data_IF_910557480357
#
_entry.id   IF_910557480357
#
_cell.length_a   1.000
_cell.length_b   1.000
_cell.length_c   1.000
_cell.angle_alpha   90.00
_cell.angle_beta   90.00
_cell.angle_gamma   90.00
#
_symmetry.space_group_name_H-M   'P 1'
#
loop_
_entity.id
_entity.type
_entity.pdbx_description
1 polymer ?
#
# COMPACT_ATOMS: atom_id res chain seq x y z
N UNK A 1 3.44 0.02 -37.08
CA UNK A 1 2.67 0.49 -37.90
C UNK A 1 1.46 -0.01 -37.20
N UNK A 2 1.09 0.47 -35.63
CA UNK A 2 -0.51 -0.30 -35.37
C UNK A 2 -0.77 1.06 -34.32
N UNK A 3 -1.87 1.96 -34.73
CA UNK A 3 -2.31 2.90 -34.06
C UNK A 3 -3.59 1.53 -33.00
N UNK A 4 -3.50 2.68 -31.68
CA UNK A 4 -4.02 1.35 -30.98
C UNK A 4 -5.76 1.79 -31.56
N UNK A 5 -5.99 0.74 -32.62
CA UNK A 5 -7.77 0.48 -32.83
C UNK A 5 -8.58 -0.24 -31.74
N UNK A 6 -9.74 0.26 -31.21
CA UNK A 6 -10.23 -0.55 -30.14
C UNK A 6 -10.06 -2.66 -30.88
N UNK A 7 -9.36 -2.86 -29.68
CA UNK A 7 -9.45 -4.14 -29.62
C UNK A 7 -10.69 -4.50 -29.01
N UNK A 8 -11.62 -5.94 -29.17
CA UNK A 8 -12.02 -6.33 -28.32
C UNK A 8 -11.63 -6.69 -26.76
N UNK A 9 -12.03 -6.66 -25.58
CA UNK A 9 -11.96 -6.79 -24.52
C UNK A 9 -11.47 -8.41 -24.30
N UNK A 10 -10.19 -8.45 -23.74
CA UNK A 10 -9.85 -9.71 -23.37
C UNK A 10 -10.47 -9.98 -22.15
N UNK A 11 -11.43 -10.98 -21.96
CA UNK A 11 -12.11 -11.49 -21.06
C UNK A 11 -11.64 -11.60 -19.79
N UNK A 12 -11.39 -10.89 -18.85
CA UNK A 12 -10.81 -10.94 -17.56
C UNK A 12 -11.78 -11.55 -16.90
N UNK A 13 -11.77 -12.67 -16.10
CA UNK A 13 -12.61 -13.46 -15.14
C UNK A 13 -13.87 -12.70 -14.21
N UNK A 14 -14.96 -12.62 -14.50
CA UNK A 14 -16.22 -12.09 -13.73
C UNK A 14 -15.76 -11.97 -12.49
N UNK A 15 -16.08 -10.62 -11.70
CA UNK A 15 -15.92 -10.51 -10.54
C UNK A 15 -17.51 -10.16 -10.61
N UNK A 16 -18.41 -11.30 -9.33
CA UNK A 16 -20.06 -11.10 -9.38
C UNK A 16 -19.91 -9.54 -8.64
N UNK A 17 -20.80 -9.09 -8.36
CA UNK A 17 -20.81 -7.87 -7.68
C UNK A 17 -21.54 -8.00 -6.39
N UNK A 18 -20.98 -7.71 -5.47
CA UNK A 18 -21.50 -7.40 -3.60
C UNK A 18 -22.65 -6.18 -3.86
N UNK A 19 -23.99 -7.20 -3.97
CA UNK A 19 -25.24 -6.11 -3.60
C UNK A 19 -25.24 -5.34 -2.35
N UNK A 20 -25.27 -4.33 -1.96
CA UNK A 20 -25.60 -4.03 -1.06
C UNK A 20 -27.13 -4.00 -0.10
N UNK A 21 -28.08 -4.54 0.35
CA UNK A 21 -29.30 -4.68 0.70
C UNK A 21 -29.98 -3.18 1.14
N UNK A 22 -30.89 -2.91 0.45
CA UNK A 22 -32.30 -2.77 0.73
C UNK A 22 -33.39 -3.41 1.10
N UNK A 23 -34.07 -2.85 2.08
CA UNK A 23 -35.29 -3.29 2.82
C UNK A 23 -36.40 -4.14 2.14
N UNK A 24 -36.43 -5.11 2.85
CA UNK A 24 -37.38 -6.10 2.57
C UNK A 24 -38.18 -6.50 4.12
N UNK A 25 -39.36 -6.08 4.71
CA UNK A 25 -40.32 -6.49 5.34
C UNK A 25 -40.42 -8.03 5.17
N UNK A 26 -39.93 -8.56 6.06
CA UNK A 26 -40.91 -9.63 5.83
C UNK A 26 -41.13 -10.86 7.52
N UNK A 27 -42.73 -10.86 7.36
CA UNK A 27 -43.33 -11.41 8.61
C UNK A 27 -42.81 -12.78 9.19
N UNK A 28 -42.47 -12.83 10.48
CA UNK A 28 -42.74 -14.01 11.09
C UNK A 28 -43.51 -14.46 11.82
N UNK A 29 -44.13 -15.68 11.59
CA UNK A 29 -44.67 -16.28 11.93
C UNK A 29 -44.24 -17.57 12.86
N UNK A 30 -44.74 -17.78 13.71
CA UNK A 30 -44.66 -18.82 14.93
C UNK A 30 -45.19 -19.71 14.93
N UNK A 31 -43.77 -20.72 14.80
CA UNK A 31 -44.61 -22.45 14.88
C UNK A 31 -43.96 -22.89 15.70
N UNK A 32 -44.84 -23.09 17.40
CA UNK A 32 -43.85 -24.20 18.05
C UNK A 32 -43.27 -25.55 17.85
N UNK A 33 -41.88 -26.14 18.31
CA UNK A 33 -41.77 -27.38 18.45
C UNK A 33 -41.57 -27.74 19.97
N UNK A 34 -42.13 -29.03 20.82
CA UNK A 34 -41.93 -28.63 22.06
C UNK A 34 -41.07 -30.06 22.37
N UNK A 35 -40.13 -29.71 23.36
CA UNK A 35 -39.37 -31.02 24.06
C UNK A 35 -39.70 -31.07 25.16
N UNK A 36 -40.24 -31.94 25.54
CA UNK A 36 -40.86 -32.48 27.06
C UNK A 36 -39.84 -32.49 27.92
N UNK A 37 -39.93 -31.88 29.15
CA UNK A 37 -38.63 -32.00 30.18
C UNK A 37 -39.68 -32.55 31.50
N UNK A 38 -38.93 -33.75 32.23
CA UNK A 38 -39.99 -34.14 33.76
C UNK A 38 -39.09 -34.46 34.48
N UNK A 39 -38.98 -34.79 35.93
CA UNK A 39 -38.05 -34.02 36.41
C UNK A 39 -37.28 -34.95 37.69
N UNK A 40 -36.13 -35.07 38.25
CA UNK A 40 -36.17 -35.20 39.60
C UNK A 40 -35.87 -33.61 40.99
N UNK A 41 -36.76 -33.72 41.31
CA UNK A 41 -36.62 -32.95 43.28
C UNK A 41 -36.47 -34.09 43.99
N UNK A 42 -35.81 -33.72 45.48
CA UNK A 42 -35.88 -32.72 46.12
C UNK A 42 -34.91 -32.97 47.31
N UNK A 43 -34.09 -32.26 48.09
CA UNK A 43 -34.41 -32.25 49.54
C UNK A 43 -33.52 -31.03 49.76
N UNK A 44 -34.69 -30.26 51.15
CA UNK A 44 -34.32 -29.26 51.72
C UNK A 44 -33.91 -29.28 53.02
N UNK A 45 -33.74 -28.48 54.02
CA UNK A 45 -33.32 -28.28 55.21
C UNK A 45 -32.02 -27.75 55.85
N UNK A 46 -31.77 -26.48 56.59
CA UNK A 46 -32.52 -25.76 56.89
C UNK A 46 -31.81 -25.37 58.67
N UNK A 47 -31.97 -24.17 58.44
CA UNK A 47 -31.42 -23.93 59.95
C UNK A 47 -30.40 -22.88 60.23
N UNK A 48 -30.51 -21.56 60.89
CA UNK A 48 -30.26 -21.09 62.25
C UNK A 48 -28.93 -20.60 62.55
N UNK A 49 -28.97 -18.92 62.01
CA UNK A 49 -28.28 -18.10 63.22
C UNK A 49 -27.18 -17.32 63.16
N UNK A 50 -26.37 -16.29 63.51
CA UNK A 50 -26.58 -14.93 63.68
C UNK A 50 -25.61 -14.22 63.92
N UNK A 51 -25.09 -12.71 64.23
CA UNK A 51 -24.08 -12.11 64.55
C UNK A 51 -23.37 -11.59 63.94
N UNK A 52 -22.51 -10.53 63.55
CA UNK A 52 -22.60 -9.26 63.86
C UNK A 52 -21.59 -8.46 63.60
N UNK A 53 -22.17 -7.22 63.27
CA UNK A 53 -21.18 -6.16 63.38
C UNK A 53 -20.08 -5.33 62.17
N UNK A 54 -20.57 -4.94 61.39
CA UNK A 54 -20.96 -3.34 61.63
C UNK A 54 -19.72 -2.60 61.71
N UNK A 55 -19.84 -1.56 59.87
CA UNK A 55 -18.96 -0.17 59.97
C UNK A 55 -17.82 -0.07 60.37
N UNK A 56 -17.04 1.35 59.71
CA UNK A 56 -17.58 2.34 59.17
C UNK A 56 -16.05 2.53 58.36
N UNK A 57 -16.21 2.97 57.17
CA UNK A 57 -16.21 4.39 56.52
C UNK A 57 -14.72 5.53 56.60
N UNK A 58 -14.60 5.67 55.10
CA UNK A 58 -14.04 7.23 55.05
C UNK A 58 -12.55 7.44 55.51
N UNK A 59 -11.37 7.28 54.38
CA UNK A 59 -11.47 8.61 53.50
C UNK A 59 -10.01 9.09 52.71
N UNK A 60 -10.24 9.27 51.41
CA UNK A 60 -9.21 10.15 51.28
C UNK A 60 -7.56 10.34 51.85
N UNK A 61 -7.11 10.80 50.56
CA UNK A 61 -5.64 11.58 50.36
C UNK A 61 -4.45 11.41 50.09
N UNK A 62 -4.12 11.06 49.11
CA UNK A 62 -2.61 11.45 48.40
C UNK A 62 -1.53 11.94 49.14
N UNK A 63 -0.56 11.55 48.72
CA UNK A 63 1.11 12.20 48.63
C UNK A 63 1.82 12.43 49.43
N UNK A 64 2.85 11.82 49.82
CA UNK A 64 4.11 12.09 49.12
C UNK A 64 5.61 11.35 48.96
N UNK A 65 6.39 11.96 48.47
CA UNK A 65 8.04 11.09 48.27
C UNK A 65 8.81 11.09 49.67
N UNK A 66 9.11 9.80 49.55
CA UNK A 66 10.62 10.39 50.28
C UNK A 66 11.40 8.59 50.23
N UNK A 67 12.60 8.26 49.29
CA UNK A 67 13.76 7.82 49.44
C UNK A 67 14.39 7.39 50.86
N UNK A 68 14.89 5.96 50.02
CA UNK A 68 16.27 5.22 50.42
C UNK A 68 16.27 4.58 51.75
N UNK A 69 17.14 3.39 51.80
CA UNK A 69 17.92 2.75 52.74
C UNK A 69 17.77 1.86 52.69
N UNK A 70 17.75 0.35 52.28
CA UNK A 70 18.19 -0.72 52.68
C UNK A 70 18.87 -1.11 54.36
N UNK A 71 18.62 -2.05 54.01
CA UNK A 71 19.35 -3.55 55.24
C UNK A 71 18.74 -4.42 55.33
N UNK A 72 19.55 -5.32 55.28
CA UNK A 72 19.85 -6.83 54.62
C UNK A 72 19.21 -7.65 55.65
N UNK A 73 19.70 -9.16 55.88
CA UNK A 73 18.32 -10.39 56.03
C UNK A 73 18.15 -11.08 57.01
N UNK A 74 17.32 -12.64 57.01
CA UNK A 74 18.01 -13.61 57.71
C UNK A 74 17.04 -14.40 57.47
N UNK A 75 17.19 -15.68 57.20
CA UNK A 75 15.97 -17.33 57.70
C UNK A 75 15.53 -17.66 56.47
N UNK A 76 16.36 -18.89 55.52
CA UNK A 76 16.34 -20.46 56.11
C UNK A 76 15.39 -20.79 56.17
N UNK A 77 14.75 -22.15 55.86
CA UNK A 77 14.90 -23.23 54.78
C UNK A 77 14.07 -24.21 54.57
N UNK A 78 13.66 -24.67 53.53
CA UNK A 78 13.77 -25.82 53.40
C UNK A 78 12.56 -26.22 51.60
N UNK A 79 13.31 -26.43 49.82
CA UNK A 79 13.70 -27.67 49.80
C UNK A 79 12.67 -29.16 49.92
N UNK A 80 12.17 -29.11 48.36
CA UNK A 80 12.26 -30.88 48.19
C UNK A 80 12.66 -30.65 46.87
N UNK A 81 13.51 -30.93 46.22
CA UNK A 81 14.23 -31.46 45.19
C UNK A 81 14.06 -33.34 44.96
N UNK A 82 13.21 -33.51 43.69
CA UNK A 82 13.29 -34.91 43.39
C UNK A 82 13.17 -34.32 41.51
N UNK A 83 14.04 -34.38 40.96
CA UNK A 83 15.40 -35.49 40.62
C UNK A 83 14.90 -36.34 39.12
N UNK A 84 15.44 -36.43 38.55
CA UNK A 84 15.92 -36.75 37.19
C UNK A 84 15.57 -37.17 35.74
N UNK A 85 15.44 -36.59 34.74
CA UNK A 85 16.62 -36.77 34.00
C UNK A 85 15.97 -36.12 32.55
N UNK A 86 17.78 -36.10 31.67
CA UNK A 86 17.95 -35.20 30.54
C UNK A 86 17.82 -35.49 28.96
N UNK A 87 17.34 -34.91 28.45
CA UNK A 87 17.15 -35.00 27.25
C UNK A 87 17.63 -33.00 27.06
N UNK A 88 18.71 -32.72 26.75
CA UNK A 88 19.09 -31.13 26.33
C UNK A 88 18.38 -30.80 24.91
N UNK A 89 16.74 -30.40 24.83
CA UNK A 89 16.73 -29.25 23.98
C UNK A 89 17.45 -27.61 24.07
N UNK A 90 18.54 -27.48 23.72
CA UNK A 90 19.18 -26.35 23.24
C UNK A 90 18.01 -25.24 22.76
N UNK A 91 17.46 -24.68 23.28
CA UNK A 91 16.79 -23.47 22.24
C UNK A 91 17.59 -23.34 21.39
N UNK A 92 17.33 -22.71 20.51
CA UNK A 92 17.83 -23.00 18.89
C UNK A 92 17.62 -21.33 19.71
N UNK A 93 19.11 -20.48 19.47
CA UNK A 93 19.36 -19.35 19.14
C UNK A 93 19.06 -18.62 18.21
N UNK A 94 18.05 -17.63 18.09
CA UNK A 94 18.06 -17.00 16.68
C UNK A 94 18.86 -16.94 15.66
N UNK A 95 18.58 -17.84 14.51
CA UNK A 95 18.87 -17.56 13.44
C UNK A 95 18.85 -16.31 13.20
N UNK A 96 19.45 -14.96 13.40
CA UNK A 96 19.68 -14.21 12.92
C UNK A 96 19.29 -14.41 11.14
N UNK A 97 18.53 -14.13 10.34
CA UNK A 97 18.44 -14.13 8.87
C UNK A 97 19.52 -13.72 8.48
N UNK A 98 20.70 -14.01 7.48
CA UNK A 98 21.47 -13.00 7.21
C UNK A 98 20.80 -11.53 6.37
N UNK A 99 21.31 -10.72 7.38
CA UNK A 99 21.00 -9.28 6.36
C UNK A 99 21.12 -9.52 4.79
N UNK A 100 20.02 -9.37 3.93
CA UNK A 100 19.59 -9.51 2.73
C UNK A 100 20.73 -8.45 2.62
N UNK A 101 22.03 -8.57 0.69
CA UNK A 101 22.73 -7.62 0.71
C UNK A 101 21.46 -6.53 0.06
N UNK A 102 22.17 -5.31 0.44
CA UNK A 102 20.97 -4.31 0.33
C UNK A 102 21.38 -3.77 -0.72
N UNK A 103 21.42 -4.57 -1.95
CA UNK A 103 21.39 -4.08 -3.14
C UNK A 103 20.45 -2.92 -3.28
N UNK A 104 20.93 -1.68 -3.83
CA UNK A 104 19.54 -0.64 -4.30
C UNK A 104 18.87 -0.74 -5.05
N UNK A 105 17.41 -1.56 -4.57
CA UNK A 105 16.43 -1.67 -5.17
C UNK A 105 16.11 -1.14 -6.19
N UNK A 106 16.27 -2.41 -7.33
CA UNK A 106 16.08 -1.86 -8.91
C UNK A 106 15.45 -0.52 -9.33
N UNK A 107 15.99 0.92 -10.10
CA UNK A 107 15.49 2.26 -10.63
C UNK A 107 15.76 1.64 -11.81
N UNK A 108 15.28 1.61 -12.80
CA UNK A 108 15.19 0.89 -14.33
C UNK A 108 14.71 2.21 -15.06
N UNK A 109 15.38 2.52 -16.03
CA UNK A 109 15.32 3.71 -17.23
C UNK A 109 15.24 2.54 -18.74
N UNK A 110 13.66 2.43 -19.52
CA UNK A 110 13.62 1.63 -20.15
C UNK A 110 12.55 2.66 -21.37
N UNK A 111 13.77 2.85 -22.66
CA UNK A 111 13.27 4.08 -23.82
C UNK A 111 12.26 3.18 -24.82
N UNK A 112 11.57 3.94 -24.68
CA UNK A 112 10.54 3.76 -26.34
C UNK A 112 9.55 2.62 -26.16
N UNK A 113 8.99 3.19 -24.96
CA UNK A 113 7.91 1.86 -24.18
C UNK A 113 6.83 2.18 -25.16
N UNK A 114 6.63 3.86 -25.52
CA UNK A 114 5.55 4.60 -26.20
C UNK A 114 6.05 4.48 -27.91
N UNK A 115 6.16 4.25 -29.22
CA UNK A 115 6.27 4.74 -30.36
C UNK A 115 5.75 6.31 -30.52
N UNK A 116 6.30 6.67 -31.65
CA UNK A 116 5.93 8.13 -32.41
C UNK A 116 4.66 8.20 -32.33
N UNK A 117 3.86 7.18 -32.52
CA UNK A 117 2.59 6.95 -33.40
C UNK A 117 1.61 7.17 -32.13
N UNK A 118 1.42 6.12 -31.27
CA UNK A 118 1.02 6.08 -29.79
C UNK A 118 0.96 7.57 -28.87
N UNK A 119 2.14 7.61 -29.08
CA UNK A 119 2.70 9.04 -28.31
C UNK A 119 2.21 10.09 -28.82
N UNK A 120 1.61 10.73 -30.24
CA UNK A 120 1.47 11.48 -30.84
C UNK A 120 -0.38 11.32 -30.58
N UNK A 121 -0.67 10.61 -30.35
CA UNK A 121 -2.25 10.19 -30.33
C UNK A 121 -2.45 10.22 -28.77
N UNK A 122 -1.35 9.91 -28.17
CA UNK A 122 -1.80 9.79 -26.74
C UNK A 122 -1.92 11.56 -26.36
N UNK A 123 -1.20 12.21 -27.19
CA UNK A 123 -0.53 13.82 -26.74
C UNK A 123 -2.33 14.77 -27.22
N UNK A 124 -2.41 14.14 -28.62
CA UNK A 124 -3.48 14.69 -29.16
C UNK A 124 -4.46 14.76 -28.23
N UNK A 125 -4.53 13.27 -27.45
CA UNK A 125 -6.40 13.44 -26.80
C UNK A 125 -5.83 14.19 -25.10
N UNK A 126 -4.45 14.23 -24.79
CA UNK A 126 -4.19 14.81 -23.70
C UNK A 126 -5.01 16.19 -24.08
N UNK A 127 -4.66 16.96 -25.06
CA UNK A 127 -5.07 18.52 -25.39
C UNK A 127 -6.68 18.46 -25.24
N UNK A 128 -7.43 17.66 -25.20
CA UNK A 128 -9.06 17.38 -25.26
C UNK A 128 -9.76 17.27 -24.33
N UNK A 129 -8.97 16.67 -23.45
CA UNK A 129 -9.74 16.14 -22.25
C UNK A 129 -9.68 17.18 -20.99
N UNK A 130 -11.05 17.16 -19.61
CA UNK A 130 -10.81 17.82 -19.08
C UNK A 130 -9.46 17.33 -17.72
N UNK A 131 -8.41 18.83 -17.38
CA UNK A 131 -7.64 18.47 -15.88
C UNK A 131 -8.53 19.26 -14.70
N UNK A 132 -8.31 18.40 -13.88
CA UNK A 132 -9.21 18.29 -12.90
C UNK A 132 -8.00 18.67 -11.87
N UNK A 133 -7.77 19.01 -10.15
CA UNK A 133 -6.92 19.40 -9.32
C UNK A 133 -6.37 18.09 -8.59
N UNK A 134 -4.85 17.52 -8.88
CA UNK A 134 -4.26 16.58 -9.05
C UNK A 134 -4.59 15.92 -7.11
N UNK A 135 -4.40 16.57 -6.22
CA UNK A 135 -4.86 16.50 -5.26
C UNK A 135 -6.12 15.55 -4.80
N UNK A 136 -7.13 15.42 -5.54
CA UNK A 136 -7.95 14.14 -5.34
C UNK A 136 -7.76 13.07 -5.50
N UNK A 137 -6.73 12.96 -6.13
CA UNK A 137 -6.25 11.58 -6.28
C UNK A 137 -4.96 11.07 -5.10
N UNK A 138 -4.12 11.56 -4.13
CA UNK A 138 -3.06 11.76 -3.53
C UNK A 138 -3.54 11.17 -2.16
N UNK A 139 -2.69 9.89 -1.87
CA UNK A 139 -3.04 9.57 -0.66
C UNK A 139 -2.77 10.67 0.58
N UNK A 140 -3.07 10.45 1.84
CA UNK A 140 -3.76 11.92 3.13
C UNK A 140 -2.14 12.24 3.12
N UNK A 141 -1.40 11.73 3.07
CA UNK A 141 -0.10 12.69 3.55
C UNK A 141 0.20 13.15 2.66
N UNK A 142 0.45 12.80 1.01
CA UNK A 142 1.02 13.26 -0.27
C UNK A 142 -0.19 14.16 -0.56
N UNK A 143 -1.30 14.28 -0.09
CA UNK A 143 -1.91 15.49 -0.89
C UNK A 143 -1.58 16.79 -0.45
N UNK A 144 -1.24 17.06 0.74
CA UNK A 144 -0.74 18.30 1.39
C UNK A 144 0.36 18.96 0.29
N UNK A 145 1.09 17.93 -0.07
CA UNK A 145 2.84 18.60 -0.34
C UNK A 145 2.45 18.46 -2.65
N UNK A 146 1.38 17.94 -2.89
CA UNK A 146 0.75 17.90 -4.48
C UNK A 146 0.05 19.11 -4.83
N UNK A 147 0.63 19.81 -5.78
CA UNK A 147 0.21 20.98 -6.38
C UNK A 147 0.58 20.72 -7.89
N UNK A 148 -0.37 19.80 -8.66
CA UNK A 148 -0.65 19.76 -9.95
C UNK A 148 -1.94 19.46 -10.32
N UNK A 149 -2.37 19.13 -11.50
CA UNK A 149 -3.47 18.73 -12.63
C UNK A 149 -3.22 17.22 -13.02
N UNK A 150 -4.60 16.74 -12.87
CA UNK A 150 -4.97 15.42 -13.62
C UNK A 150 -6.57 15.20 -14.11
N UNK A 151 -6.21 14.61 -15.25
CA UNK A 151 -6.86 13.97 -16.23
C UNK A 151 -8.22 13.37 -15.45
N UNK A 152 -9.71 13.95 -15.30
CA UNK A 152 -10.60 13.66 -14.66
C UNK A 152 -11.29 12.23 -14.98
N UNK A 153 -11.52 11.69 -14.00
CA UNK A 153 -12.00 10.73 -13.91
C UNK A 153 -13.12 10.31 -14.72
N UNK A 154 -14.13 11.12 -14.86
CA UNK A 154 -14.55 11.31 -15.48
C UNK A 154 -14.85 11.11 -17.30
N UNK A 155 -13.48 11.61 -17.40
CA UNK A 155 -13.60 11.64 -18.93
C UNK A 155 -14.00 10.65 -19.76
N UNK A 156 -14.61 10.90 -20.99
CA UNK A 156 -15.38 9.84 -21.64
C UNK A 156 -13.99 9.19 -22.26
N UNK A 157 -12.55 9.87 -22.51
CA UNK A 157 -11.53 9.46 -23.35
C UNK A 157 -10.28 8.85 -22.41
N UNK A 158 -10.63 8.76 -21.09
CA UNK A 158 -9.63 8.36 -19.87
C UNK A 158 -9.52 6.75 -20.44
N UNK A 159 -10.63 5.70 -20.26
CA UNK A 159 -10.15 4.37 -20.93
C UNK A 159 -9.65 4.22 -21.82
N UNK A 160 -9.58 5.34 -22.90
CA UNK A 160 -8.99 4.50 -23.96
C UNK A 160 -7.44 4.66 -23.83
N UNK A 161 -7.40 5.66 -23.54
CA UNK A 161 -5.56 6.37 -23.31
C UNK A 161 -5.35 6.09 -21.95
N UNK A 162 -5.51 5.27 -21.05
CA UNK A 162 -4.92 4.07 -20.10
C UNK A 162 -4.52 2.39 -20.92
N UNK A 163 -5.13 2.03 -21.52
CA UNK A 163 -5.22 0.68 -22.14
C UNK A 163 -4.55 1.32 -22.72
N UNK A 164 -4.29 2.24 -23.82
CA UNK A 164 -2.71 2.28 -25.05
C UNK A 164 -1.78 2.26 -23.75
N UNK A 165 -1.66 3.03 -22.83
CA UNK A 165 -0.30 3.27 -22.17
C UNK A 165 -0.17 1.45 -21.35
N UNK A 166 -0.74 0.40 -20.83
CA UNK A 166 -1.07 -0.90 -19.99
C UNK A 166 -0.66 -1.51 -21.59
N UNK A 167 -1.08 -1.34 -22.69
CA UNK A 167 -1.06 -2.79 -23.92
C UNK A 167 0.39 -2.64 -24.15
N UNK A 168 1.05 -0.84 -24.12
CA UNK A 168 2.59 -0.63 -24.32
C UNK A 168 3.46 -1.23 -23.35
N UNK A 169 3.00 -0.98 -21.79
CA UNK A 169 4.06 -1.33 -21.32
C UNK A 169 4.00 -3.18 -21.02
N UNK A 170 2.47 -3.95 -21.09
CA UNK A 170 2.80 -5.32 -21.49
C UNK A 170 3.35 -5.75 -23.00
N UNK A 171 3.39 -4.73 -24.01
CA UNK A 171 4.06 -5.50 -24.86
C UNK A 171 5.12 -5.70 -24.75
N UNK A 172 6.20 -4.61 -24.04
CA UNK A 172 7.70 -4.34 -24.02
C UNK A 172 8.55 -5.45 -22.69
N UNK A 173 9.29 -5.99 -23.39
CA UNK A 173 10.05 -7.11 -22.82
C UNK A 173 10.42 -6.77 -21.48
N UNK A 174 11.25 -6.19 -21.73
CA UNK A 174 12.11 -5.40 -20.52
C UNK A 174 11.40 -4.86 -19.50
N UNK A 175 10.31 -4.45 -19.65
CA UNK A 175 9.29 -4.13 -18.32
C UNK A 175 8.48 -5.23 -17.85
N UNK A 176 8.59 -6.52 -18.37
CA UNK A 176 7.30 -7.68 -18.01
C UNK A 176 8.52 -8.23 -17.20
N UNK A 177 9.82 -8.49 -17.68
CA UNK A 177 11.32 -8.84 -16.76
C UNK A 177 11.37 -8.32 -15.50
N UNK A 178 11.56 -6.68 -15.32
CA UNK A 178 11.75 -5.88 -14.32
C UNK A 178 10.60 -5.95 -13.33
N UNK A 179 9.45 -6.03 -13.76
CA UNK A 179 8.31 -5.42 -12.78
C UNK A 179 7.68 -6.85 -12.73
N UNK A 180 7.89 -8.10 -13.47
CA UNK A 180 6.98 -9.16 -13.27
C UNK A 180 5.47 -8.89 -12.79
N UNK A 181 4.64 -8.49 -14.04
CA UNK A 181 3.34 -7.88 -13.66
C UNK A 181 2.20 -9.19 -13.37
N UNK A 182 1.55 -9.08 -12.20
CA UNK A 182 0.53 -9.64 -12.16
C UNK A 182 -0.94 -8.79 -11.99
N UNK A 183 -0.76 -7.83 -11.77
CA UNK A 183 -1.91 -6.64 -12.24
C UNK A 183 -0.76 -4.93 -12.04
N UNK A 184 -1.46 -4.30 -13.39
CA UNK A 184 -1.21 -3.34 -13.79
C UNK A 184 -2.26 -1.94 -13.45
N UNK A 185 -2.55 -1.18 -12.55
CA UNK A 185 -3.14 -0.47 -12.30
C UNK A 185 -3.86 0.48 -13.47
N UNK A 186 -4.77 1.06 -13.89
CA UNK A 186 -4.94 1.82 -15.10
C UNK A 186 -4.72 3.13 -14.54
N UNK A 187 -3.47 4.33 -15.55
CA UNK A 187 -2.60 5.04 -15.18
C UNK A 187 -3.07 6.48 -14.77
N UNK A 188 -2.74 7.04 -14.03
CA UNK A 188 -3.28 8.64 -14.12
C UNK A 188 -2.63 9.38 -15.11
N UNK A 189 -2.76 10.22 -15.59
CA UNK A 189 -2.22 11.33 -16.69
C UNK A 189 -2.41 12.74 -15.95
N UNK A 190 -0.92 12.86 -15.18
CA UNK A 190 -0.10 14.28 -14.57
C UNK A 190 -0.49 15.35 -15.60
N UNK A 191 -0.64 16.20 -15.39
CA UNK A 191 0.01 18.03 -16.18
C UNK A 191 0.53 18.41 -14.95
N UNK A 192 1.74 19.19 -15.35
CA UNK A 192 2.05 20.33 -14.73
C UNK A 192 2.79 21.70 -15.52
N UNK A 193 2.38 22.68 -14.95
CA UNK A 193 2.37 23.89 -15.61
C UNK A 193 4.01 24.78 -14.82
N UNK A 194 4.12 25.96 -15.06
CA UNK A 194 5.19 26.74 -14.39
C UNK A 194 4.15 26.91 -12.57
N UNK A 195 5.29 26.79 -11.91
CA UNK A 195 5.09 26.58 -10.44
C UNK A 195 4.35 25.89 -10.00
N UNK A 196 3.58 24.40 -10.49
CA UNK A 196 3.39 23.07 -10.23
C UNK A 196 4.40 22.38 -9.25
N UNK A 197 4.19 21.04 -8.45
CA UNK A 197 5.37 20.46 -8.06
C UNK A 197 4.26 19.82 -7.22
N UNK A 198 5.58 18.16 -7.01
CA UNK A 198 4.75 17.39 -6.53
C UNK A 198 5.75 17.46 -4.99
N UNK A 199 5.97 17.50 -4.02
CA UNK A 199 6.91 17.39 -2.79
C UNK A 199 6.70 15.89 -2.61
N UNK A 200 8.42 16.11 -1.73
CA UNK A 200 8.64 14.33 -1.42
C UNK A 200 7.90 13.68 -0.68
N UNK A 201 7.35 12.55 -0.84
CA UNK A 201 6.85 11.33 -0.44
C UNK A 201 6.86 10.21 -0.64
N UNK A 202 6.37 8.97 -0.01
CA UNK A 202 6.22 7.74 -0.42
C UNK A 202 5.01 7.39 -0.99
N UNK A 203 4.54 6.59 -2.06
CA UNK A 203 3.27 6.43 -2.82
C UNK A 203 2.66 5.37 -1.72
N UNK A 204 1.28 5.68 -1.35
CA UNK A 204 0.63 4.32 -0.81
C UNK A 204 0.68 2.73 -0.92
N UNK A 205 0.74 2.24 0.57
CA UNK A 205 1.18 0.69 0.08
C UNK A 205 0.09 -0.02 0.00
N UNK A 206 -1.29 0.41 -0.50
CA UNK A 206 -2.47 -0.29 -0.27
C UNK A 206 -3.42 0.37 -1.61
N UNK A 207 -3.09 0.71 -2.81
CA UNK A 207 -4.44 1.39 -3.39
C UNK A 207 -5.50 0.70 -4.03
N UNK A 208 -6.91 1.14 -3.33
CA UNK A 208 -8.07 0.44 -4.02
C UNK A 208 -8.22 -1.10 -3.39
N UNK A 209 -7.72 -1.26 -2.35
CA UNK A 209 -7.06 -2.98 -2.35
C UNK A 209 -6.34 -3.53 -2.74
N UNK A 210 -5.60 -3.15 -4.31
CA UNK A 210 -4.30 -3.28 -4.22
C UNK A 210 -2.89 -3.28 -3.68
N UNK A 211 -1.60 -4.07 -3.75
CA UNK A 211 -0.85 -3.49 -2.89
C UNK A 211 -0.01 -3.11 -4.03
N UNK A 212 0.66 -2.33 -3.79
CA UNK A 212 1.29 -1.58 -4.79
C UNK A 212 3.05 -1.78 -5.16
N UNK A 213 3.65 -2.72 -5.38
CA UNK A 213 5.05 -3.06 -5.44
C UNK A 213 6.11 -1.91 -6.18
N UNK A 214 5.71 -1.57 -7.40
CA UNK A 214 6.54 -0.38 -8.28
C UNK A 214 5.74 -0.11 -8.77
N UNK A 215 6.18 1.49 -8.58
CA UNK A 215 5.70 2.43 -9.19
C UNK A 215 6.52 2.92 -10.37
N UNK A 216 5.22 3.60 -11.85
CA UNK A 216 6.24 3.32 -13.24
C UNK A 216 5.59 5.13 -13.77
N UNK A 217 6.93 5.60 -13.67
CA UNK A 217 6.18 7.13 -14.77
C UNK A 217 6.68 7.03 -16.59
N UNK A 218 5.67 7.18 -17.17
CA UNK A 218 5.95 7.33 -18.30
C UNK A 218 6.03 8.43 -18.68
N UNK A 219 6.88 8.99 -19.11
CA UNK A 219 7.29 10.42 -20.15
C UNK A 219 6.59 10.93 -20.68
N UNK A 220 5.79 11.84 -20.78
CA UNK A 220 5.10 12.76 -22.21
C UNK A 220 5.45 13.84 -22.73
N UNK A 221 6.36 14.35 -22.39
CA UNK A 221 6.70 16.01 -22.71
C UNK A 221 8.14 15.41 -22.84
N UNK A 222 8.96 16.02 -24.06
CA UNK A 222 10.72 16.01 -24.50
C UNK A 222 11.12 16.31 -23.10
N UNK A 223 12.40 16.05 -22.72
CA UNK A 223 12.75 16.77 -21.63
C UNK A 223 13.43 18.08 -21.97
N UNK A 224 13.09 18.85 -22.94
CA UNK A 224 13.90 20.10 -23.37
C UNK A 224 12.78 20.93 -23.01
N UNK A 225 11.30 20.40 -23.24
CA UNK A 225 10.05 21.16 -23.59
C UNK A 225 9.27 22.04 -22.27
N UNK A 226 10.41 21.76 -20.98
CA UNK A 226 9.87 22.31 -20.13
C UNK A 226 11.61 22.24 -18.88
N UNK A 227 11.77 23.48 -18.36
CA UNK A 227 12.63 23.96 -17.26
C UNK A 227 11.93 23.28 -15.82
N UNK A 228 13.13 22.83 -15.10
CA UNK A 228 12.93 21.67 -13.74
C UNK A 228 12.17 20.68 -14.06
N UNK A 229 10.96 20.11 -13.25
CA UNK A 229 10.39 19.10 -13.41
C UNK A 229 10.76 17.86 -12.97
N UNK A 230 11.82 17.82 -12.92
CA UNK A 230 12.86 16.07 -12.77
C UNK A 230 11.87 15.54 -11.73
N UNK A 231 12.04 14.19 -12.09
CA UNK A 231 11.54 13.40 -10.94
C UNK A 231 12.21 12.88 -10.17
N UNK A 232 12.92 13.05 -9.06
CA UNK A 232 13.87 13.35 -8.27
C UNK A 232 13.21 11.90 -6.93
N UNK A 233 14.67 11.45 -7.27
CA UNK A 233 14.07 9.42 -6.47
C UNK A 233 15.46 9.76 -5.34
N UNK A 234 15.06 9.88 -4.12
CA UNK A 234 15.76 9.78 -2.88
C UNK A 234 16.19 8.66 -2.57
N UNK A 235 17.72 8.13 -2.07
CA UNK A 235 18.29 6.91 -1.97
C UNK A 235 19.07 7.52 -0.80
N UNK A 236 19.38 6.34 -0.16
CA UNK A 236 21.26 6.64 0.87
C UNK A 236 22.17 7.10 0.64
N UNK A 237 21.99 6.82 -0.79
CA UNK A 237 23.42 7.86 -1.60
C UNK A 237 23.03 9.02 -2.21
N UNK A 238 22.35 9.34 -2.06
CA UNK A 238 21.47 10.88 -2.49
C UNK A 238 20.45 10.52 -3.39
N UNK A 239 20.17 12.16 -3.77
CA UNK A 239 19.03 11.83 -5.00
C UNK A 239 19.35 11.71 -6.51
N UNK A 240 18.79 11.29 -7.16
CA UNK A 240 18.48 11.07 -8.90
C UNK A 240 17.83 11.60 -9.36
N UNK A 241 17.85 12.23 -10.24
CA UNK A 241 17.04 13.27 -11.06
C UNK A 241 16.84 12.76 -12.07
N UNK A 242 15.32 12.41 -12.86
CA UNK A 242 15.13 11.45 -13.74
C UNK A 242 13.87 12.47 -14.56
N UNK A 243 14.79 12.93 -16.27
CA UNK A 243 14.08 13.56 -17.07
C UNK A 243 14.18 12.81 -18.48
N UNK A 244 13.42 11.57 -18.86
CA UNK A 244 13.65 10.88 -19.97
C UNK A 244 13.15 11.64 -21.29
N UNK A 245 13.56 11.49 -22.38
CA UNK A 245 12.85 11.10 -23.62
C UNK A 245 11.44 11.14 -23.77
N UNK A 246 10.54 11.87 -24.45
CA UNK A 246 9.30 11.34 -24.41
C UNK A 246 8.75 9.68 -24.53
N UNK A 247 8.40 9.13 -23.99
CA UNK A 247 7.23 7.91 -24.79
C UNK A 247 8.68 6.89 -24.04
N UNK A 248 9.58 7.35 -22.69
CA UNK A 248 10.16 6.08 -22.53
C UNK A 248 9.66 6.37 -20.93
N UNK A 249 10.02 5.21 -20.44
CA UNK A 249 9.45 4.85 -18.57
C UNK A 249 10.81 4.60 -17.60
N UNK A 250 10.25 5.18 -16.44
CA UNK A 250 11.10 5.04 -15.45
C UNK A 250 10.28 4.07 -14.32
N UNK A 251 11.25 3.09 -14.19
CA UNK A 251 10.47 1.87 -13.00
C UNK A 251 11.20 2.06 -11.61
N UNK A 252 10.64 1.91 -10.56
CA UNK A 252 11.18 2.17 -9.27
C UNK A 252 10.23 1.50 -8.14
N UNK A 253 10.74 1.20 -6.81
CA UNK A 253 10.21 0.45 -6.02
C UNK A 253 9.34 1.81 -5.18
N UNK A 254 8.11 1.10 -5.43
CA UNK A 254 6.89 2.05 -4.52
C UNK A 254 7.25 2.95 -3.42
N UNK A 255 8.31 1.46 -2.55
CA UNK A 255 8.81 2.44 -1.15
C UNK A 255 9.83 3.71 -1.45
N UNK A 256 10.42 4.35 -2.56
CA UNK A 256 10.88 4.84 -2.42
C UNK A 256 10.66 6.56 -2.31
N UNK A 257 11.06 7.40 -0.89
CA UNK A 257 10.87 8.78 -0.75
C UNK A 257 11.30 9.37 -2.75
N UNK A 258 10.49 9.71 -2.61
CA UNK A 258 10.19 11.16 -4.00
C UNK A 258 9.68 12.06 -4.09
N UNK A 259 9.93 12.90 -5.25
CA UNK A 259 9.35 14.42 -5.94
C UNK A 259 8.80 14.47 -7.16
N UNK A 260 8.35 15.59 -7.65
CA UNK A 260 8.37 16.23 -8.99
C UNK A 260 8.68 18.01 -8.10
N UNK A 261 9.64 17.78 -8.79
CA UNK A 261 10.75 19.25 -8.33
C UNK A 261 9.87 20.44 -9.30
N UNK A 262 10.04 21.35 -8.77
CA UNK A 262 8.89 22.49 -9.70
C UNK A 262 9.03 22.65 -11.15
N UNK A 263 8.12 22.99 -12.02
CA UNK A 263 8.14 23.16 -13.17
C UNK A 263 8.57 24.42 -13.57
N UNK A 264 9.44 25.15 -14.07
CA UNK A 264 9.71 26.87 -14.05
C UNK A 264 9.30 27.69 -15.32
N UNK A 265 9.32 26.84 -16.46
CA UNK A 265 8.62 27.07 -17.69
C UNK A 265 8.48 25.89 -18.10
N UNK A 266 7.21 26.03 -19.60
CA UNK A 266 6.69 24.88 -20.41
C UNK A 266 5.97 23.95 -19.50
N UNK A 267 5.29 23.08 -20.31
CA UNK A 267 4.31 21.82 -19.43
C UNK A 267 5.20 20.19 -19.65
N UNK A 268 4.72 19.51 -17.92
CA UNK A 268 5.53 18.64 -18.30
C UNK A 268 4.12 17.39 -18.34
N UNK A 269 3.74 16.49 -18.92
CA UNK A 269 3.20 15.24 -19.29
C UNK A 269 3.39 14.21 -18.49
N UNK A 270 2.65 13.61 -17.98
CA UNK A 270 3.69 12.08 -17.67
C UNK A 270 2.45 10.89 -17.19
N UNK A 271 2.48 9.99 -17.31
CA UNK A 271 1.42 8.78 -17.12
C UNK A 271 1.99 7.79 -16.06
N UNK A 272 1.42 7.79 -14.59
CA UNK A 272 1.79 7.43 -13.46
C UNK A 272 1.29 6.36 -13.41
N UNK A 273 1.51 5.26 -13.26
CA UNK A 273 1.33 3.44 -12.96
C UNK A 273 1.77 3.10 -11.35
N UNK A 274 0.66 2.03 -11.35
CA UNK A 274 1.50 1.01 -10.50
C UNK A 274 1.53 -0.41 -10.89
N UNK A 275 2.41 -0.90 -10.64
CA UNK A 275 2.14 -2.78 -10.75
C UNK A 275 2.32 -3.37 -9.23
N UNK A 276 1.18 -4.20 -9.12
CA UNK A 276 1.12 -5.59 -8.30
C UNK A 276 1.83 -6.60 -9.13
N UNK A 277 3.38 -6.63 -8.38
CA UNK A 277 4.15 -7.82 -8.91
C UNK A 277 3.72 -9.42 -8.52
N UNK A 278 4.26 -10.64 -9.30
CA UNK A 278 4.24 -11.54 -8.73
C UNK A 278 5.19 -11.69 -7.88
N UNK A 279 6.16 -10.86 -7.98
CA UNK A 279 7.49 -11.08 -6.57
C UNK A 279 7.39 -9.76 -6.21
N UNK A 280 7.09 -9.76 -4.88
CA UNK A 280 6.41 -8.86 -3.50
C UNK A 280 8.21 -8.34 -3.66
N UNK A 281 8.90 -9.01 -3.29
CA UNK A 281 10.22 -8.28 -2.29
C UNK A 281 11.38 -8.06 -3.64
N UNK A 282 11.54 -6.58 -3.72
CA UNK A 282 12.28 -5.66 -4.56
C UNK A 282 13.83 -6.30 -4.63
N UNK A 283 14.54 -6.87 -4.00
CA UNK A 283 15.62 -7.30 -3.80
C UNK A 283 15.85 -8.70 -4.83
N UNK A 284 14.51 -9.53 -4.35
CA UNK A 284 14.33 -10.85 -4.85
C UNK A 284 13.83 -10.70 -6.81
N UNK A 285 13.58 -9.55 -7.08
CA UNK A 285 12.81 -9.18 -8.54
C UNK A 285 13.83 -8.94 -9.07
N UNK A 286 14.95 -7.87 -8.63
CA UNK A 286 15.89 -7.84 -9.03
C UNK A 286 17.13 -8.78 -9.12
N UNK A 287 17.22 -9.64 -8.66
CA UNK A 287 18.22 -10.89 -8.75
C UNK A 287 17.29 -11.75 -9.78
N UNK A 288 15.90 -11.87 -10.09
CA UNK A 288 15.28 -12.89 -11.00
C UNK A 288 15.47 -12.02 -12.69
N UNK A 289 15.74 -10.86 -12.26
CA UNK A 289 15.81 -9.85 -13.58
C UNK A 289 17.49 -10.00 -14.33
N UNK A 290 18.45 -9.99 -13.27
CA UNK A 290 19.51 -10.23 -13.64
C UNK A 290 20.07 -11.79 -14.40
N UNK A 291 19.12 -12.90 -13.89
CA UNK A 291 19.26 -14.02 -14.83
C UNK A 291 18.27 -14.05 -15.71
N UNK A 292 18.02 -13.29 -16.45
CA UNK A 292 17.11 -13.55 -17.63
C UNK A 292 17.83 -12.62 -19.18
#
# INVERSE_FOLDING_TARGET
MLLCGPRAPRVLHEMLPVRAPHDMTFAFTFTLATFVFAPFATLIGGGGQRHGGCLGENGLTRLRHDERADTNPQFRTHMLFILFSPLGVKPLRGLCAPRRNQGFPMLLMIANVLDANNLRWLRDKLGEVRYVDGRQTAGREARTVKRNEQVDRADPLLAEMQQCVIDRLLDNRLFKMATRPHVVRPPLFSHYAPGMEYGSHVDDAIMGGMRTDVSVTVFLSEPDAYDGGALVIESSAGEQDVKLAAGSAVVYPTTSLHRVAPVLAGERLAAVTWVRSLVRDAAARELLFDLE
#
